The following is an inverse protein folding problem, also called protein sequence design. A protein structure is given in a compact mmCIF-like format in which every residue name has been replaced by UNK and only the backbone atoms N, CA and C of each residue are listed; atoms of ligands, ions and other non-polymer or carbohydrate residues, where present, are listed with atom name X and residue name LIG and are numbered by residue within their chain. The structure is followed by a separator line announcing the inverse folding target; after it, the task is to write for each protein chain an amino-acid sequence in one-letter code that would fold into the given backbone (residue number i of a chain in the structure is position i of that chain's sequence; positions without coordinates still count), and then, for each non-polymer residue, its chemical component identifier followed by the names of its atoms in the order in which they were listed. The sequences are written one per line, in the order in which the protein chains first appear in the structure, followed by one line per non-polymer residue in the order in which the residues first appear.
data_IF_948601480822
#
_entry.id   IF_948601480822
#
_cell.length_a   1.000
_cell.length_b   1.000
_cell.length_c   1.000
_cell.angle_alpha   90.00
_cell.angle_beta   90.00
_cell.angle_gamma   90.00
#
_symmetry.space_group_name_H-M   'P 1'
#
loop_
_entity.id
_entity.type
_entity.pdbx_description
1 polymer ?
#
# COMPACT_ATOMS: atom_id res chain seq x y z
N UNK A 1 15.56 3.00 9.00
CA UNK A 1 15.47 4.17 8.19
C UNK A 1 16.38 5.66 8.48
N UNK A 2 16.02 6.61 7.51
CA UNK A 2 16.69 7.63 7.89
C UNK A 2 16.06 8.66 7.37
N UNK A 3 14.66 9.00 7.23
CA UNK A 3 13.40 9.89 6.77
C UNK A 3 12.82 10.11 7.62
N UNK A 4 12.07 11.31 7.36
CA UNK A 4 10.81 12.16 8.58
C UNK A 4 9.64 11.51 8.12
N UNK A 5 9.13 10.56 9.15
CA UNK A 5 7.85 10.25 8.87
C UNK A 5 7.12 11.69 8.54
N UNK A 6 5.80 11.11 7.21
CA UNK A 6 4.53 12.15 7.39
C UNK A 6 3.47 10.82 7.01
N UNK A 7 2.52 11.69 8.20
CA UNK A 7 1.12 11.02 8.15
C UNK A 7 0.13 11.77 7.78
N UNK A 8 -0.87 11.50 6.80
CA UNK A 8 -2.09 11.83 7.29
C UNK A 8 -3.05 11.11 7.80
N UNK A 9 -3.63 11.65 8.98
CA UNK A 9 -4.34 10.38 10.14
C UNK A 9 -5.85 10.50 10.41
N UNK A 10 -6.35 9.94 10.56
CA UNK A 10 -7.56 9.74 11.32
C UNK A 10 -8.47 10.80 10.04
N UNK A 11 -8.73 10.29 9.24
CA UNK A 11 -9.71 10.96 8.05
C UNK A 11 -10.61 10.00 8.64
N UNK A 12 -11.66 10.61 8.55
CA UNK A 12 -13.07 10.07 8.80
C UNK A 12 -13.68 10.23 7.30
N UNK A 13 -13.90 8.86 6.61
CA UNK A 13 -14.50 8.89 5.51
C UNK A 13 -15.75 8.08 5.26
N UNK A 14 -16.97 8.72 4.42
CA UNK A 14 -17.95 7.65 3.86
C UNK A 14 -19.51 8.00 4.90
N UNK A 15 -19.93 8.93 4.96
CA UNK A 15 -21.06 8.72 4.75
C UNK A 15 -21.47 8.72 3.09
N UNK A 16 -22.36 7.73 2.73
CA UNK A 16 -22.81 7.25 1.36
C UNK A 16 -23.79 8.40 0.85
N UNK A 17 -23.55 9.18 -0.54
CA UNK A 17 -23.36 8.22 -1.50
C UNK A 17 -21.90 8.46 -2.30
N UNK A 18 -20.76 9.20 -1.33
CA UNK A 18 -19.62 9.38 -1.82
C UNK A 18 -18.18 8.56 -1.41
N UNK A 19 -18.32 7.19 -0.57
CA UNK A 19 -17.43 6.99 0.25
C UNK A 19 -15.81 6.72 -0.63
N UNK A 20 -16.18 6.60 -1.78
CA UNK A 20 -14.69 5.68 -2.88
C UNK A 20 -14.77 7.14 -2.92
N UNK A 21 -14.66 7.85 -3.29
CA UNK A 21 -14.72 9.70 -3.71
C UNK A 21 -13.78 10.22 -2.59
N UNK A 22 -14.43 10.04 -1.18
CA UNK A 22 -13.56 11.05 -0.25
C UNK A 22 -12.62 9.85 0.20
N UNK A 23 -12.82 8.35 0.19
CA UNK A 23 -11.33 7.86 0.11
C UNK A 23 -10.17 8.64 -0.54
N UNK A 24 -10.28 8.64 -2.27
CA UNK A 24 -9.70 8.96 -3.03
C UNK A 24 -8.93 9.89 -2.99
N UNK A 25 -9.91 11.10 -2.68
CA UNK A 25 -9.65 12.26 -2.46
C UNK A 25 -8.42 12.93 -1.70
N UNK A 26 -9.16 11.82 0.03
CA UNK A 26 -7.95 11.85 1.14
C UNK A 26 -6.56 10.99 0.29
N UNK A 27 -6.32 9.77 -0.29
CA UNK A 27 -5.50 9.01 -1.33
C UNK A 27 -4.69 10.59 -1.47
N UNK A 28 -4.96 11.43 -2.72
CA UNK A 28 -4.51 12.31 -3.38
C UNK A 28 -4.07 14.11 -2.43
N UNK A 29 -4.74 13.88 -1.60
CA UNK A 29 -4.13 15.09 -0.65
C UNK A 29 -3.05 14.49 0.03
N UNK A 30 -3.03 13.29 0.89
CA UNK A 30 -1.90 12.67 1.01
C UNK A 30 -0.72 12.74 0.28
N UNK A 31 -0.63 12.52 -1.37
CA UNK A 31 0.38 12.41 -1.73
C UNK A 31 0.62 13.79 -2.05
N UNK A 32 -0.29 14.69 -2.73
CA UNK A 32 -0.03 15.98 -2.96
C UNK A 32 1.10 16.78 -1.80
N UNK A 33 0.67 16.05 -0.24
CA UNK A 33 1.53 16.32 0.70
C UNK A 33 3.29 15.98 0.84
N UNK A 34 3.13 14.62 0.37
CA UNK A 34 4.56 14.19 0.00
C UNK A 34 5.13 14.93 -1.12
N UNK A 35 4.25 15.62 -2.39
CA UNK A 35 4.89 15.92 -3.24
C UNK A 35 6.10 17.01 -2.40
N UNK A 36 4.94 18.16 -1.82
CA UNK A 36 5.30 19.02 -1.30
C UNK A 36 6.66 19.38 -0.05
N UNK A 37 6.88 18.00 0.54
CA UNK A 37 7.26 16.83 1.60
C UNK A 37 9.07 16.64 1.00
N UNK A 38 8.94 16.68 -0.68
CA UNK A 38 10.13 16.56 -1.59
C UNK A 38 10.12 14.92 -2.05
N UNK A 39 8.83 14.13 -1.28
CA UNK A 39 9.40 12.58 -1.38
C UNK A 39 8.65 12.07 -2.90
N UNK A 40 8.04 13.24 -3.79
CA UNK A 40 8.19 12.73 -4.64
C UNK A 40 7.24 13.65 -5.88
N UNK A 41 7.04 13.03 -7.18
CA UNK A 41 5.94 13.82 -7.83
C UNK A 41 4.50 13.43 -9.03
N UNK A 42 3.88 13.89 -8.35
CA UNK A 42 2.30 13.47 -9.10
C UNK A 42 3.00 13.61 -10.35
N UNK A 43 3.36 12.24 -11.51
CA UNK A 43 3.56 12.19 -12.92
C UNK A 43 2.84 11.86 -13.98
N UNK A 44 1.75 11.61 -13.70
CA UNK A 44 -0.08 12.20 -14.33
C UNK A 44 -1.19 12.18 -13.41
N UNK A 45 -2.35 12.30 -14.46
CA UNK A 45 -3.29 12.29 -13.87
C UNK A 45 -4.69 12.87 -14.47
N UNK A 46 -5.65 11.85 -14.41
CA UNK A 46 -7.19 12.35 -14.58
C UNK A 46 -7.90 12.87 -14.00
N UNK A 47 -8.98 13.81 -13.93
CA UNK A 47 -9.68 14.25 -13.25
C UNK A 47 -11.02 13.17 -13.02
N UNK A 48 -11.61 12.58 -13.93
CA UNK A 48 -12.49 11.81 -14.17
C UNK A 48 -13.44 12.43 -14.93
N UNK A 49 -14.80 11.31 -15.23
CA UNK A 49 -15.44 11.74 -15.92
C UNK A 49 -16.28 13.01 -15.51
N UNK A 50 -16.43 14.16 -16.38
CA UNK A 50 -16.78 15.65 -16.43
C UNK A 50 -16.52 16.39 -15.67
N UNK A 51 -15.42 16.48 -14.69
CA UNK A 51 -14.68 16.83 -14.06
C UNK A 51 -13.30 17.44 -13.68
N UNK A 52 -13.26 18.84 -13.45
CA UNK A 52 -12.16 19.86 -13.32
C UNK A 52 -11.14 19.74 -12.11
N UNK A 53 -11.56 18.97 -11.48
CA UNK A 53 -10.33 18.73 -10.00
C UNK A 53 -10.51 17.43 -9.19
N UNK A 54 -9.73 17.33 -8.02
CA UNK A 54 -9.77 16.51 -7.19
C UNK A 54 -10.12 17.02 -5.68
N UNK A 55 -11.29 17.48 -5.54
CA UNK A 55 -11.84 17.98 -4.53
C UNK A 55 -13.25 16.72 -4.16
N UNK A 56 -13.67 17.07 -3.26
CA UNK A 56 -14.61 16.01 -2.35
C UNK A 56 -16.38 16.65 -3.04
N UNK A 57 -16.86 15.55 -2.91
CA UNK A 57 -18.00 15.51 -3.55
C UNK A 57 -19.07 17.07 -3.60
N UNK A 58 -18.49 17.87 -2.35
CA UNK A 58 -18.80 18.70 -1.60
C UNK A 58 -18.15 20.38 -2.01
N UNK A 59 -16.95 19.96 -2.70
CA UNK A 59 -16.24 21.03 -3.16
C UNK A 59 -16.49 21.25 -4.82
N UNK A 60 -15.93 22.48 -4.95
CA UNK A 60 -15.74 23.17 -6.26
C UNK A 60 -15.20 22.44 -7.41
N UNK A 61 -14.60 21.45 -7.18
CA UNK A 61 -13.89 20.83 -8.40
C UNK A 61 -14.14 19.06 -7.91
N UNK A 62 -14.73 18.81 -7.70
CA UNK A 62 -15.43 17.35 -7.45
C UNK A 62 -13.97 16.59 -8.35
N UNK A 63 -14.08 15.41 -8.16
CA UNK A 63 -12.83 14.22 -8.56
C UNK A 63 -14.60 13.94 -9.40
N UNK A 64 -14.39 13.55 -10.30
CA UNK A 64 -15.27 13.06 -11.41
C UNK A 64 -14.79 11.12 -11.13
N UNK A 65 -16.16 10.74 -11.97
CA UNK A 65 -16.22 9.09 -11.73
C UNK A 65 -15.24 8.86 -12.19
N UNK A 66 -13.91 7.35 -11.79
CA UNK A 66 -12.97 6.57 -12.82
C UNK A 66 -11.86 8.02 -12.71
N UNK A 67 -11.52 9.05 -11.81
CA UNK A 67 -10.30 10.02 -11.53
C UNK A 67 -9.56 8.73 -11.02
N UNK A 68 -7.91 9.15 -11.94
CA UNK A 68 -7.01 8.52 -11.33
C UNK A 68 -6.15 9.46 -10.96
N UNK A 69 -4.31 8.57 -10.67
CA UNK A 69 -3.23 9.43 -10.29
C UNK A 69 -2.13 8.66 -10.56
N UNK A 70 -0.75 9.18 -11.08
CA UNK A 70 0.25 7.64 -10.73
C UNK A 70 0.77 9.01 -9.76
N UNK A 71 1.51 8.54 -8.83
CA UNK A 71 2.45 9.18 -8.30
C UNK A 71 3.61 8.36 -8.58
N UNK A 72 4.91 9.33 -8.44
CA UNK A 72 6.54 8.89 -8.52
C UNK A 72 7.16 8.97 -7.66
N UNK A 73 7.70 8.21 -7.16
CA UNK A 73 8.42 8.32 -5.75
C UNK A 73 10.06 7.67 -5.64
N UNK A 74 11.04 8.14 -5.35
CA UNK A 74 12.30 7.76 -5.33
C UNK A 74 12.72 6.92 -3.86
N UNK A 75 13.75 6.21 -4.39
CA UNK A 75 14.08 5.35 -3.12
C UNK A 75 15.12 6.26 -2.73
N UNK A 76 15.58 6.63 -1.30
CA UNK A 76 16.85 7.08 -0.94
C UNK A 76 18.35 6.23 -1.28
N UNK A 77 19.26 6.89 -1.86
CA UNK A 77 20.29 6.35 -2.08
C UNK A 77 21.70 6.12 -1.21
N UNK A 78 20.47 6.30 0.07
CA UNK A 78 21.82 6.02 1.59
C UNK A 78 21.54 5.40 2.19
N UNK A 79 20.85 3.99 1.83
CA UNK A 79 20.71 3.29 2.64
C UNK A 79 21.62 1.32 2.80
N UNK A 80 22.13 0.94 3.42
CA UNK A 80 23.11 -0.24 3.74
C UNK A 80 22.37 -1.14 2.47
N UNK A 81 23.51 -1.49 2.04
CA UNK A 81 23.24 -2.31 0.83
C UNK A 81 23.05 -2.34 -0.51
N UNK A 82 23.35 -0.45 -0.83
CA UNK A 82 23.44 0.20 -2.13
C UNK A 82 24.55 -0.58 -2.84
N UNK A 83 23.53 -1.01 -3.90
CA UNK A 83 24.77 -1.46 -5.06
C UNK A 83 23.51 -1.19 -6.07
N UNK A 84 22.88 -0.47 -6.43
CA UNK A 84 22.02 0.02 -7.73
C UNK A 84 20.69 1.11 -7.01
N UNK A 85 20.66 2.35 -7.58
CA UNK A 85 19.76 3.29 -7.59
C UNK A 85 17.95 2.39 -8.13
N UNK A 86 17.18 2.08 -7.49
CA UNK A 86 15.76 1.80 -7.80
C UNK A 86 15.42 3.43 -8.20
N UNK A 87 15.89 3.51 -9.31
CA UNK A 87 15.47 5.18 -10.07
C UNK A 87 14.25 5.80 -10.04
N UNK A 88 12.94 4.96 -9.81
CA UNK A 88 11.80 5.77 -9.61
C UNK A 88 10.92 4.10 -8.87
N UNK A 89 10.17 4.75 -8.25
CA UNK A 89 8.76 3.76 -8.38
C UNK A 89 7.40 4.56 -8.45
N UNK A 90 6.33 4.04 -9.33
CA UNK A 90 5.16 4.72 -9.95
C UNK A 90 4.36 4.06 -9.03
N UNK A 91 3.61 4.55 -8.15
CA UNK A 91 1.97 4.14 -7.56
C UNK A 91 0.96 4.49 -8.68
N UNK A 92 -0.01 4.12 -9.35
CA UNK A 92 -1.30 4.22 -9.77
C UNK A 92 -2.43 4.10 -8.58
N UNK A 93 -3.58 5.24 -8.19
CA UNK A 93 -4.23 5.29 -7.96
C UNK A 93 -5.32 5.40 -8.66
N UNK A 94 -6.52 4.56 -8.47
CA UNK A 94 -7.55 5.02 -9.04
C UNK A 94 -9.35 4.44 -8.30
N UNK A 95 -10.33 5.42 -8.38
CA UNK A 95 -11.32 4.97 -7.87
C UNK A 95 -12.43 5.03 -8.87
N UNK A 96 -13.47 4.33 -8.26
CA UNK A 96 -14.65 4.35 -8.90
C UNK A 96 -16.15 3.79 -7.99
N UNK A 97 -17.69 3.98 -7.88
CA UNK A 97 -18.77 3.98 -7.53
C UNK A 97 -19.62 3.75 -8.51
N UNK A 98 -20.33 4.41 -9.35
CA UNK A 98 -21.37 5.17 -10.65
C UNK A 98 -20.86 3.87 -11.25
N UNK A 99 -19.70 3.89 -12.38
CA UNK A 99 -19.39 2.81 -12.62
C UNK A 99 -17.94 2.06 -12.71
N UNK A 100 -18.84 1.11 -12.74
CA UNK A 100 -17.16 0.41 -12.59
C UNK A 100 -15.86 0.35 -13.00
N UNK A 101 -14.90 -0.14 -12.27
CA UNK A 101 -13.60 0.46 -12.52
C UNK A 101 -13.31 -0.14 -14.03
N UNK A 102 -12.30 0.62 -14.80
CA UNK A 102 -12.09 0.16 -16.46
C UNK A 102 -12.90 0.91 -17.52
N UNK A 103 -13.95 1.91 -16.92
CA UNK A 103 -15.01 2.57 -17.79
C UNK A 103 -14.20 3.87 -17.45
N UNK A 104 -14.19 4.22 -19.53
CA UNK A 104 -13.52 6.09 -19.59
C UNK A 104 -13.26 7.01 -18.64
N UNK A 105 -12.52 7.77 -17.91
CA UNK A 105 -11.59 7.69 -18.22
C UNK A 105 -10.46 6.92 -17.64
N UNK A 106 -11.06 5.97 -17.15
CA UNK A 106 -10.33 4.48 -15.93
C UNK A 106 -10.00 3.62 -16.62
N UNK A 107 -10.10 3.75 -17.69
CA UNK A 107 -10.00 2.32 -19.01
C UNK A 107 -8.51 2.24 -18.95
N UNK A 108 -7.30 0.92 -18.94
CA UNK A 108 -7.91 -0.10 -18.88
C UNK A 108 -7.51 -0.11 -17.64
N UNK A 109 -8.49 -0.86 -16.79
CA UNK A 109 -8.31 -1.23 -15.20
C UNK A 109 -9.28 -2.23 -14.54
N UNK A 110 -9.52 -3.39 -13.40
CA UNK A 110 -9.78 -3.76 -12.66
C UNK A 110 -9.70 -3.99 -11.03
N UNK A 111 -10.37 -3.68 -10.59
CA UNK A 111 -10.32 -4.23 -9.10
C UNK A 111 -10.20 -5.62 -8.57
N UNK A 112 -9.21 -5.94 -7.87
CA UNK A 112 -8.91 -7.77 -7.22
C UNK A 112 -9.50 -8.44 -7.98
N UNK A 113 -9.51 -8.36 -10.18
CA UNK A 113 -9.91 -9.30 -11.04
C UNK A 113 -11.23 -8.93 -11.23
N UNK A 114 -11.76 -8.48 -10.83
CA UNK A 114 -13.57 -7.81 -11.29
C UNK A 114 -13.73 -6.63 -11.61
N UNK A 115 -14.59 -6.06 -12.57
CA UNK A 115 -15.11 -5.08 -12.46
C UNK A 115 -16.36 -4.45 -11.46
N UNK A 116 -15.49 -4.26 -10.42
CA UNK A 116 -16.14 -3.58 -9.11
C UNK A 116 -15.78 -2.29 -8.76
N UNK A 117 -16.52 -1.76 -7.70
CA UNK A 117 -16.04 -0.28 -6.96
C UNK A 117 -15.32 -0.15 -6.06
N UNK A 118 -14.42 0.86 -5.67
CA UNK A 118 -13.88 0.85 -4.79
C UNK A 118 -12.11 1.94 -4.97
N UNK A 119 -11.59 2.45 -4.09
CA UNK A 119 -10.37 2.53 -4.65
C UNK A 119 -8.83 1.52 -4.62
N UNK A 120 -8.15 1.82 -5.76
CA UNK A 120 -7.50 0.36 -6.11
C UNK A 120 -6.22 1.06 -6.19
N UNK A 121 -5.35 0.29 -5.96
CA UNK A 121 -3.87 0.97 -6.43
C UNK A 121 -2.96 -0.51 -7.41
N UNK A 122 -1.75 0.24 -7.63
CA UNK A 122 -1.18 -0.64 -8.32
C UNK A 122 0.39 0.16 -8.49
N UNK A 123 1.37 -0.62 -7.65
CA UNK A 123 2.62 -0.35 -8.17
C UNK A 123 3.63 -0.24 -8.86
N UNK A 124 4.82 0.08 -9.67
CA UNK A 124 5.22 -0.76 -10.95
C UNK A 124 6.60 -0.14 -10.77
N UNK A 125 7.66 -0.50 -11.22
CA UNK A 125 9.10 0.02 -11.47
C UNK A 125 10.04 -0.82 -12.67
N UNK A 126 10.79 -0.11 -13.04
CA UNK A 126 11.95 -0.67 -13.83
C UNK A 126 13.20 -1.30 -13.45
N UNK A 127 13.82 -2.36 -13.83
CA UNK A 127 14.68 -2.05 -13.22
C UNK A 127 16.42 -1.36 -13.76
N UNK A 128 16.21 -0.62 -15.13
CA UNK A 128 16.84 0.64 -15.32
C UNK A 128 16.48 1.83 -14.55
N UNK A 129 15.69 1.68 -13.64
CA UNK A 129 14.76 3.23 -13.46
C UNK A 129 14.22 3.99 -14.09
N UNK A 130 14.03 3.65 -15.49
CA UNK A 130 13.29 4.61 -16.33
C UNK A 130 11.97 4.72 -16.29
N UNK A 131 10.92 4.95 -16.91
CA UNK A 131 9.45 5.55 -16.68
C UNK A 131 8.76 4.36 -17.16
N UNK A 132 7.80 3.77 -16.22
CA UNK A 132 6.99 2.47 -16.70
C UNK A 132 5.92 2.78 -17.42
N UNK A 133 5.97 4.05 -16.77
CA UNK A 133 4.12 4.66 -17.41
C UNK A 133 3.64 4.70 -18.83
N UNK A 134 3.16 3.91 -19.39
CA UNK A 134 2.51 4.43 -20.63
C UNK A 134 1.76 5.31 -20.65
N UNK A 135 1.50 6.86 -21.06
CA UNK A 135 0.28 7.24 -21.25
C UNK A 135 0.96 8.53 -21.44
N UNK A 136 0.30 10.06 -21.32
CA UNK A 136 0.37 11.22 -21.06
C UNK A 136 0.70 11.71 -19.40
N UNK A 137 1.90 12.74 -19.42
CA UNK A 137 2.19 12.75 -18.04
C UNK A 137 2.11 14.44 -17.41
N UNK A 138 1.51 15.13 -18.14
CA UNK A 138 1.45 16.58 -18.15
C UNK A 138 1.33 16.94 -16.38
N UNK A 139 0.67 15.85 -15.78
CA UNK A 139 -0.15 16.04 -14.34
C UNK A 139 -1.15 17.32 -14.06
N UNK A 140 -1.95 17.38 -15.55
CA UNK A 140 -2.88 18.89 -15.20
C UNK A 140 -4.52 18.22 -14.92
N UNK A 141 -4.26 16.82 -14.89
CA UNK A 141 -5.88 16.51 -15.06
C UNK A 141 -6.60 15.60 -16.01
N UNK A 142 -5.76 16.10 -17.48
CA UNK A 142 -6.08 15.71 -18.90
C UNK A 142 -5.45 14.28 -19.12
N UNK A 143 -4.71 14.00 -18.40
CA UNK A 143 -3.45 12.75 -18.64
C UNK A 143 -4.06 11.42 -18.80
N UNK A 144 -4.36 10.87 -20.58
CA UNK A 144 -4.57 9.04 -20.73
C UNK A 144 -3.80 8.26 -20.63
N UNK A 145 -4.53 7.28 -20.37
CA UNK A 145 -3.73 5.46 -20.13
C UNK A 145 -3.83 5.08 -21.34
N UNK A 146 -2.50 4.43 -21.73
CA UNK A 146 -2.71 3.32 -23.00
C UNK A 146 -3.34 2.63 -22.59
N UNK A 147 -3.48 1.36 -23.85
CA UNK A 147 -4.08 0.27 -23.70
C UNK A 147 -3.28 -0.87 -22.83
N UNK A 148 -2.24 -0.62 -21.97
CA UNK A 148 -1.47 -0.83 -20.93
C UNK A 148 -1.04 -0.43 -20.32
N UNK A 149 -1.09 -0.39 -19.15
CA UNK A 149 -0.99 1.31 -18.22
C UNK A 149 0.66 1.37 -18.30
N UNK A 150 1.05 -0.05 -18.10
CA UNK A 150 2.93 -0.04 -17.61
C UNK A 150 3.92 -0.79 -18.82
N UNK A 151 4.96 -0.28 -19.10
CA UNK A 151 5.18 -1.00 -20.25
C UNK A 151 6.64 -1.23 -19.55
N UNK A 152 7.64 -1.67 -20.10
CA UNK A 152 8.93 -2.36 -19.99
C UNK A 152 10.30 -1.92 -20.65
N UNK A 153 9.50 -0.91 -22.18
CA UNK A 153 10.28 -0.12 -22.31
C UNK A 153 11.75 -1.34 -23.23
N UNK A 154 12.99 -0.93 -22.48
CA UNK A 154 14.39 -1.42 -23.23
C UNK A 154 14.75 -2.11 -21.58
N UNK A 155 14.01 -2.39 -20.81
CA UNK A 155 14.22 -3.37 -19.26
C UNK A 155 13.54 -3.97 -18.81
N UNK A 156 13.50 -4.63 -17.85
CA UNK A 156 12.54 -5.69 -17.17
C UNK A 156 11.14 -4.39 -16.20
N UNK A 157 10.31 -4.97 -16.19
CA UNK A 157 9.17 -4.20 -15.69
C UNK A 157 8.93 -5.32 -14.59
N UNK A 158 8.64 -4.87 -13.34
CA UNK A 158 7.69 -5.19 -11.94
C UNK A 158 7.03 -4.59 -11.86
N UNK A 159 5.08 -5.25 -11.40
CA UNK A 159 4.14 -4.62 -10.90
C UNK A 159 4.08 -5.36 -9.74
N UNK A 160 3.98 -4.83 -8.94
CA UNK A 160 3.75 -5.10 -7.61
C UNK A 160 2.30 -5.76 -7.25
N UNK A 161 1.41 -6.20 -7.87
CA UNK A 161 0.09 -6.51 -7.43
C UNK A 161 -0.28 -7.75 -7.35
N UNK A 162 -1.48 -7.86 -6.44
CA UNK A 162 -1.61 -9.73 -6.39
C UNK A 162 -3.48 -9.69 -6.47
N UNK A 163 -3.19 -10.52 -7.78
CA UNK A 163 -4.68 -11.23 -7.88
C UNK A 163 -4.67 -12.85 -7.79
N UNK A 164 -5.75 -12.61 -6.06
CA UNK A 164 -6.13 -13.71 -5.53
C UNK A 164 -6.32 -14.89 -6.25
N UNK A 165 -6.90 -14.91 -7.88
CA UNK A 165 -6.93 -15.92 -8.72
C UNK A 165 -6.44 -15.93 -10.45
N UNK A 166 -5.47 -17.02 -10.20
CA UNK A 166 -4.65 -17.33 -11.23
C UNK A 166 -5.89 -17.28 -12.76
N UNK A 167 -6.48 -16.59 -12.89
CA UNK A 167 -7.51 -16.26 -14.14
C UNK A 167 -8.41 -15.26 -13.75
N UNK A 168 -8.50 -14.14 -13.17
CA UNK A 168 -9.06 -12.47 -12.91
C UNK A 168 -7.63 -11.83 -12.98
N UNK A 169 -7.71 -10.99 -13.84
CA UNK A 169 -6.53 -10.11 -13.84
C UNK A 169 -5.48 -10.33 -14.39
N UNK A 170 -5.76 -11.47 -15.29
CA UNK A 170 -4.57 -11.57 -16.18
C UNK A 170 -3.37 -10.44 -16.87
N UNK A 171 -2.63 -9.75 -16.62
CA UNK A 171 -2.17 -8.84 -17.70
C UNK A 171 -2.18 -8.60 -19.38
N UNK A 172 -2.67 -10.21 -19.52
CA UNK A 172 -2.59 -10.87 -21.01
C UNK A 172 -3.81 -10.56 -21.86
N UNK A 173 -5.01 -9.38 -21.06
CA UNK A 173 -6.80 -8.89 -21.48
C UNK A 173 -6.60 -7.76 -21.65
N UNK A 174 -5.28 -7.09 -21.56
CA UNK A 174 -5.69 -5.57 -21.64
C UNK A 174 -6.15 -4.89 -20.44
N UNK A 175 -6.31 -4.92 -19.57
CA UNK A 175 -6.94 -4.71 -17.97
C UNK A 175 -6.04 -4.81 -17.19
N UNK A 176 -5.89 -4.17 -16.26
CA UNK A 176 -4.68 -3.49 -15.17
C UNK A 176 -5.57 -3.71 -14.20
N UNK A 177 -4.88 -5.12 -13.48
CA UNK A 177 -5.38 -5.34 -11.98
C UNK A 177 -5.10 -4.47 -10.92
N UNK A 178 -5.95 -4.05 -9.71
CA UNK A 178 -5.82 -3.30 -8.56
C UNK A 178 -6.25 -3.73 -7.49
N UNK A 179 -4.98 -3.40 -6.57
CA UNK A 179 -4.96 -4.18 -5.39
C UNK A 179 -5.87 -2.45 -4.83
N UNK A 180 -6.14 -3.24 -3.57
CA UNK A 180 -7.35 -2.52 -2.25
C UNK A 180 -6.83 -2.86 -0.88
N UNK A 181 -7.05 -2.18 0.28
CA UNK A 181 -7.22 -2.07 1.29
C UNK A 181 -8.61 -2.69 1.49
N UNK A 182 -9.59 -2.37 1.42
CA UNK A 182 -10.86 -3.36 1.53
C UNK A 182 -11.81 -2.49 0.08
N UNK A 183 -12.43 -3.65 -0.16
CA UNK A 183 -13.71 -2.90 -1.55
C UNK A 183 -14.43 -2.22 -0.73
N UNK A 184 -15.31 -1.27 -1.23
CA UNK A 184 -16.55 -0.86 -0.77
C UNK A 184 -16.49 -0.29 0.57
N UNK A 185 -15.96 1.54 0.33
CA UNK A 185 -16.18 2.15 1.37
C UNK A 185 -17.42 3.05 1.19
N UNK A 186 -18.65 2.42 0.36
CA UNK A 186 -19.37 3.42 0.31
C UNK A 186 -20.92 2.46 0.79
N UNK A 187 -20.93 1.82 1.78
CA UNK A 187 -21.63 1.11 2.91
C UNK A 187 -22.70 2.67 3.69
N UNK A 188 -23.52 2.57 3.55
CA UNK A 188 -25.00 3.24 3.94
C UNK A 188 -24.63 3.28 5.71
N UNK A 189 -24.47 4.67 6.41
CA UNK A 189 -24.46 5.01 7.33
C UNK A 189 -23.55 4.33 8.98
N UNK A 190 -22.18 4.27 8.01
CA UNK A 190 -21.18 3.83 8.68
C UNK A 190 -19.72 4.91 7.90
N UNK A 191 -19.51 5.69 8.85
CA UNK A 191 -18.11 6.51 8.63
C UNK A 191 -17.03 5.58 8.89
N UNK A 192 -16.06 5.53 7.97
CA UNK A 192 -15.24 4.97 7.92
C UNK A 192 -13.67 5.72 8.40
N UNK A 193 -13.17 5.30 8.64
CA UNK A 193 -11.26 5.99 9.05
C UNK A 193 -10.64 4.82 8.51
N UNK A 194 -9.54 6.17 8.10
CA UNK A 194 -8.46 5.92 7.26
C UNK A 194 -7.26 6.52 7.53
N UNK A 195 -5.71 5.94 7.79
CA UNK A 195 -4.89 6.67 8.39
C UNK A 195 -3.48 6.18 6.83
N UNK A 196 -2.62 7.12 6.30
CA UNK A 196 -1.81 7.73 5.29
C UNK A 196 -0.40 7.70 6.08
N UNK A 197 0.56 7.16 6.26
CA UNK A 197 1.74 7.11 6.50
C UNK A 197 2.78 6.62 5.39
N UNK A 198 3.90 7.63 5.44
CA UNK A 198 5.12 7.64 4.54
C UNK A 198 6.70 7.40 5.17
N UNK A 199 7.26 7.31 4.68
CA UNK A 199 8.71 7.48 5.24
C UNK A 199 8.99 7.69 3.38
N UNK A 200 10.66 7.96 3.21
CA UNK A 200 11.02 7.94 1.87
C UNK A 200 11.30 6.98 1.63
N UNK A 201 11.26 5.67 1.83
CA UNK A 201 10.85 4.83 0.85
C UNK A 201 9.56 3.43 0.64
N UNK A 202 8.84 4.50 1.31
CA UNK A 202 7.43 3.48 1.63
C UNK A 202 6.28 3.86 2.39
N UNK A 203 5.14 3.47 2.47
CA UNK A 203 3.88 4.04 2.47
C UNK A 203 3.10 2.57 2.85
N UNK A 204 1.89 3.36 3.98
CA UNK A 204 1.30 2.55 4.57
C UNK A 204 -0.24 3.46 4.08
N UNK A 205 -0.97 2.40 4.53
CA UNK A 205 -2.48 2.74 3.82
C UNK A 205 -3.20 1.81 5.02
N UNK A 206 -3.87 2.42 6.06
CA UNK A 206 -4.78 1.80 6.76
C UNK A 206 -6.23 2.02 7.10
N UNK A 207 -6.88 1.49 6.56
CA UNK A 207 -8.73 1.21 6.46
C UNK A 207 -9.20 0.24 7.36
N UNK A 208 -9.97 1.14 8.20
CA UNK A 208 -10.83 1.11 9.28
C UNK A 208 -12.49 0.96 8.84
N UNK A 209 -12.88 -0.36 8.13
CA UNK A 209 -14.35 -0.33 7.57
C UNK A 209 -14.96 -0.09 8.79
N UNK A 210 -16.11 0.69 8.78
CA UNK A 210 -17.28 0.81 9.63
C UNK A 210 -16.66 1.99 10.98
N UNK A 211 -15.43 1.85 11.15
CA UNK A 211 -14.84 3.11 12.07
C UNK A 211 -15.04 1.80 13.52
N UNK A 212 -14.77 0.22 13.58
CA UNK A 212 -15.34 -0.37 14.41
C UNK A 212 -13.75 -0.96 14.72
N UNK A 213 -12.83 -0.32 14.39
CA UNK A 213 -11.34 -0.81 15.15
C UNK A 213 -10.90 -2.11 14.18
N UNK A 214 -11.10 -2.32 13.29
CA UNK A 214 -11.09 -3.47 12.57
C UNK A 214 -10.21 -3.06 11.16
N UNK A 215 -8.42 -3.36 10.99
CA UNK A 215 -8.09 -2.91 10.12
C UNK A 215 -7.35 -3.33 8.96
N UNK A 216 -7.94 -3.06 7.82
CA UNK A 216 -7.42 -3.16 6.69
C UNK A 216 -6.02 -2.74 5.85
N UNK A 217 -5.51 -3.19 5.13
CA UNK A 217 -4.06 -2.48 4.44
C UNK A 217 -3.62 -2.33 3.47
N UNK A 218 -3.05 -1.66 2.93
CA UNK A 218 -2.01 -1.43 2.13
C UNK A 218 -0.62 -1.02 1.87
N UNK A 219 0.61 -1.75 1.92
CA UNK A 219 1.53 -1.54 1.95
C UNK A 219 2.40 -1.37 0.79
N UNK A 220 3.47 -0.74 0.30
CA UNK A 220 4.04 -0.59 -0.97
C UNK A 220 5.83 -0.12 -0.08
N UNK A 221 7.07 -0.91 -0.24
CA UNK A 221 8.14 -0.15 0.07
C UNK A 221 9.15 -1.57 0.01
N UNK A 222 9.98 -0.51 0.62
CA UNK A 222 11.93 -1.68 1.13
C UNK A 222 11.56 -2.48 1.58
N UNK A 223 12.01 -4.01 1.82
CA UNK A 223 12.38 -4.46 2.90
C UNK A 223 13.69 -4.42 3.04
N UNK A 224 14.74 -4.47 4.47
CA UNK A 224 15.73 -4.33 4.47
C UNK A 224 16.61 -6.11 4.10
N UNK A 225 17.05 -6.09 3.35
CA UNK A 225 17.95 -7.93 2.91
C UNK A 225 17.79 -8.15 4.17
N UNK A 226 18.69 -9.06 4.43
CA UNK A 226 19.43 -9.92 5.57
C UNK A 226 21.02 -9.87 5.17
N UNK A 227 21.79 -10.00 6.10
CA UNK A 227 23.05 -10.22 6.15
C UNK A 227 23.25 -11.18 4.53
N UNK A 228 24.21 -11.05 3.73
CA UNK A 228 24.70 -11.87 2.80
C UNK A 228 23.76 -12.16 2.16
N UNK A 229 22.64 -11.73 2.18
CA UNK A 229 21.28 -11.79 0.68
C UNK A 229 21.88 -10.52 -0.26
N UNK A 230 22.25 -10.19 -1.27
CA UNK A 230 21.94 -9.18 -2.19
C UNK A 230 21.30 -9.35 -2.97
N UNK A 231 19.88 -8.37 -2.76
CA UNK A 231 18.48 -8.53 -3.34
C UNK A 231 18.71 -6.66 -4.09
N UNK A 232 18.73 -6.74 -5.46
CA UNK A 232 19.00 -5.79 -6.45
C UNK A 232 17.59 -4.84 -6.28
N UNK A 233 16.35 -5.39 -5.90
CA UNK A 233 15.52 -4.46 -5.92
C UNK A 233 14.74 -5.11 -4.35
N UNK A 234 14.77 -4.38 -3.50
CA UNK A 234 14.21 -4.98 -2.25
C UNK A 234 12.72 -4.79 -2.22
N UNK A 235 11.85 -4.64 -2.97
CA UNK A 235 10.42 -4.17 -2.95
C UNK A 235 9.44 -4.99 -2.51
N UNK A 236 8.27 -4.81 -1.87
CA UNK A 236 7.34 -5.70 -1.22
C UNK A 236 6.53 -4.67 -1.31
N UNK A 237 4.95 -5.56 -1.73
CA UNK A 237 3.88 -4.75 -1.28
C UNK A 237 2.82 -6.10 -0.75
N UNK A 238 2.04 -5.36 -0.11
CA UNK A 238 1.36 -5.89 1.22
C UNK A 238 -0.33 -5.56 0.40
N UNK A 239 -1.37 -6.51 0.33
CA UNK A 239 -2.91 -5.90 0.83
C UNK A 239 -3.57 -6.76 1.45
N UNK A 240 -4.05 -6.31 2.45
CA UNK A 240 -4.62 -7.23 2.98
C UNK A 240 -6.13 -6.92 3.32
N UNK A 241 -7.43 -7.41 3.92
CA UNK A 241 -8.87 -6.94 3.76
C UNK A 241 -9.03 -7.07 5.10
N UNK A 242 -8.22 -7.56 5.70
CA UNK A 242 -8.04 -7.60 7.74
C UNK A 242 -6.66 -8.05 8.08
N UNK A 243 -6.71 -7.23 9.58
CA UNK A 243 -5.70 -7.62 10.21
C UNK A 243 -5.83 -8.35 11.27
N UNK A 244 -4.88 -9.17 12.36
CA UNK A 244 -3.13 -9.32 11.27
C UNK A 244 -3.01 -9.93 10.28
N UNK A 245 -2.03 -10.18 9.99
CA UNK A 245 -1.93 -10.35 8.34
C UNK A 245 -1.41 -12.12 8.34
N UNK A 246 -2.20 -12.64 7.60
CA UNK A 246 -2.52 -14.44 8.17
C UNK A 246 -1.06 -14.88 7.04
N UNK A 247 -0.96 -16.12 7.84
CA UNK A 247 0.39 -16.88 7.79
C UNK A 247 0.14 -17.99 6.53
N UNK A 248 -1.29 -17.95 6.12
CA UNK A 248 -1.73 -19.17 5.21
C UNK A 248 -2.10 -18.44 4.01
N UNK A 249 -2.37 -17.53 3.82
CA UNK A 249 -1.84 -16.56 2.39
C UNK A 249 -0.34 -16.33 2.15
N UNK A 250 -0.34 -16.88 0.46
CA UNK A 250 0.74 -16.30 -0.29
C UNK A 250 0.00 -14.69 -0.86
N UNK A 251 0.98 -13.79 -0.85
CA UNK A 251 0.90 -12.70 -1.83
C UNK A 251 1.37 -12.57 -2.56
N UNK A 252 1.27 -12.25 -3.66
CA UNK A 252 1.85 -12.17 -5.03
C UNK A 252 1.92 -13.71 -5.55
N UNK A 253 2.04 -13.30 -7.33
CA UNK A 253 1.49 -14.75 -7.67
C UNK A 253 2.28 -15.59 -7.93
N UNK A 254 2.10 -17.19 -7.38
CA UNK A 254 2.59 -18.18 -7.83
C UNK A 254 2.84 -18.71 -9.15
N UNK A 255 4.09 -18.81 -9.77
CA UNK A 255 4.01 -19.70 -11.31
C UNK A 255 4.31 -18.24 -12.28
N UNK A 256 5.27 -17.32 -12.08
CA UNK A 256 4.82 -16.30 -12.77
C UNK A 256 5.91 -16.25 -14.17
N UNK A 257 5.20 -15.46 -14.56
CA UNK A 257 5.60 -15.53 -16.52
C UNK A 257 6.62 -14.13 -16.58
N UNK A 258 7.26 -13.87 -17.57
CA UNK A 258 9.12 -12.96 -16.90
C UNK A 258 8.57 -12.08 -17.61
N UNK A 259 7.50 -11.38 -16.96
CA UNK A 259 7.05 -9.56 -17.99
C UNK A 259 6.25 -8.70 -17.10
N UNK A 260 5.46 -9.13 -16.30
CA UNK A 260 4.63 -8.44 -15.55
C UNK A 260 4.26 -9.37 -14.36
N UNK A 261 4.97 -8.99 -13.40
CA UNK A 261 4.99 -9.94 -12.21
C UNK A 261 5.05 -8.98 -10.40
N UNK A 262 3.74 -9.29 -9.61
CA UNK A 262 4.21 -8.85 -8.37
C UNK A 262 4.19 -9.79 -7.34
N UNK A 263 5.02 -9.40 -5.91
CA UNK A 263 5.18 -9.95 -4.82
C UNK A 263 6.61 -9.54 -4.33
N UNK A 264 6.99 -10.38 -3.85
CA UNK A 264 7.96 -10.32 -3.00
C UNK A 264 9.24 -10.23 -4.25
N UNK A 265 10.22 -8.94 -4.32
CA UNK A 265 11.47 -9.13 -5.15
C UNK A 265 12.33 -9.75 -4.43
N UNK A 266 13.47 -10.73 -5.16
CA UNK A 266 14.70 -11.38 -4.58
C UNK A 266 15.74 -11.61 -5.46
N UNK A 267 16.89 -11.95 -5.06
CA UNK A 267 17.50 -12.73 -5.93
C UNK A 267 17.74 -13.75 -6.11
N UNK A 268 18.14 -14.03 -6.79
CA UNK A 268 18.85 -15.69 -7.85
C UNK A 268 19.70 -14.62 -8.49
N UNK A 269 20.86 -16.27 -8.55
CA UNK A 269 21.76 -16.80 -9.59
C UNK A 269 21.83 -16.08 -11.04
N UNK A 270 20.44 -15.84 -11.69
CA UNK A 270 19.89 -15.45 -13.00
C UNK A 270 19.84 -14.21 -12.69
N UNK A 271 19.65 -13.30 -11.95
CA UNK A 271 18.85 -11.94 -11.58
C UNK A 271 17.85 -11.78 -10.56
N UNK A 272 16.89 -10.59 -10.47
CA UNK A 272 15.85 -10.49 -9.20
C UNK A 272 14.43 -11.22 -9.47
N UNK A 273 14.13 -11.91 -9.13
CA UNK A 273 12.66 -12.90 -9.30
C UNK A 273 11.78 -12.43 -8.84
N UNK A 274 10.45 -11.73 -9.12
CA UNK A 274 9.17 -11.37 -8.02
C UNK A 274 8.86 -12.80 -7.97
N UNK A 275 8.40 -12.97 -6.87
CA UNK A 275 7.77 -14.24 -6.29
C UNK A 275 6.74 -13.83 -4.67
N UNK A 276 6.06 -15.06 -4.94
CA UNK A 276 4.74 -15.01 -3.79
C UNK A 276 5.22 -15.15 -2.74
N UNK A 277 5.25 -14.68 -1.37
CA UNK A 277 5.70 -14.09 -0.40
C UNK A 277 4.73 -14.76 1.12
N UNK A 278 5.10 -15.00 2.34
CA UNK A 278 4.03 -15.00 3.59
C UNK A 278 4.47 -14.42 4.10
N UNK A 279 3.98 -13.36 5.20
CA UNK A 279 4.60 -13.14 6.39
C UNK A 279 4.46 -14.16 7.24
N UNK A 280 5.69 -14.29 8.21
CA UNK A 280 5.79 -15.07 9.58
C UNK A 280 5.09 -14.05 10.93
N UNK A 281 4.28 -14.74 10.75
CA UNK A 281 3.77 -14.24 12.19
C UNK A 281 3.83 -15.46 13.35
N UNK A 282 4.28 -14.82 14.44
CA UNK A 282 4.70 -15.84 15.44
C UNK A 282 3.77 -16.89 16.56
N UNK A 283 3.28 -17.74 16.06
CA UNK A 283 1.89 -17.85 16.17
C UNK A 283 2.09 -19.44 17.30
N UNK A 284 3.22 -19.42 17.80
CA UNK A 284 2.89 -20.37 19.29
C UNK A 284 3.83 -20.37 20.29
N UNK A 285 5.28 -19.76 20.14
CA UNK A 285 6.06 -19.43 21.33
C UNK A 285 5.46 -18.31 22.46
N UNK A 286 5.02 -17.27 21.76
CA UNK A 286 4.78 -16.07 22.37
C UNK A 286 3.30 -15.63 22.36
N UNK A 287 1.94 -16.72 22.32
CA UNK A 287 0.73 -16.96 22.33
C UNK A 287 1.17 -17.38 23.55
N UNK A 288 2.08 -18.03 24.12
CA UNK A 288 1.92 -18.69 25.97
C UNK A 288 1.96 -17.39 26.49
N UNK A 289 1.43 -17.48 27.86
CA UNK A 289 1.09 -16.80 28.89
C UNK A 289 1.85 -16.27 29.18
N UNK A 290 3.28 -17.06 29.51
CA UNK A 290 4.59 -16.75 29.87
C UNK A 290 5.30 -15.49 29.36
N UNK A 291 5.55 -15.48 28.31
CA UNK A 291 6.18 -14.37 27.24
C UNK A 291 5.01 -13.72 26.83
N UNK A 292 4.85 -12.69 27.72
CA UNK A 292 4.01 -11.37 26.95
C UNK A 292 5.03 -10.43 26.78
N UNK A 293 4.79 -9.57 25.36
CA UNK A 293 5.69 -8.33 24.99
C UNK A 293 4.28 -7.59 26.06
N UNK A 294 4.85 -6.58 26.54
CA UNK A 294 4.22 -5.62 27.17
C UNK A 294 3.29 -5.87 28.69
N UNK A 295 4.18 -5.56 29.86
CA UNK A 295 4.43 -4.35 30.01
C UNK A 295 5.76 -4.14 30.96
N UNK A 296 7.02 -4.09 30.44
CA UNK A 296 8.27 -3.82 31.25
C UNK A 296 7.99 -2.23 31.12
N UNK A 297 7.55 -1.61 30.15
CA UNK A 297 7.46 -0.15 29.86
C UNK A 297 6.70 0.28 28.80
N UNK A 298 6.12 1.69 29.55
CA UNK A 298 4.83 2.37 29.16
C UNK A 298 5.27 3.32 27.44
N UNK A 299 6.38 3.45 27.56
CA UNK A 299 7.18 4.25 26.55
C UNK A 299 7.61 3.45 25.13
N UNK A 300 7.82 2.33 24.98
CA UNK A 300 8.73 1.22 24.47
C UNK A 300 7.46 -0.12 24.17
N UNK A 301 7.27 -0.62 22.99
CA UNK A 301 6.33 -1.59 22.93
C UNK A 301 7.56 -2.43 22.52
N UNK A 302 7.16 -4.07 23.40
CA UNK A 302 8.00 -5.17 22.84
C UNK A 302 7.30 -5.33 21.00
N UNK A 303 8.04 -4.59 19.69
CA UNK A 303 7.97 -5.12 18.40
C UNK A 303 8.88 -6.16 18.00
N UNK A 304 8.30 -6.36 17.28
CA UNK A 304 9.27 -7.35 16.26
C UNK A 304 8.79 -7.24 14.91
N UNK A 305 9.91 -7.58 14.11
CA UNK A 305 10.13 -7.19 12.86
C UNK A 305 9.42 -7.84 11.71
N UNK A 306 8.58 -7.66 11.12
CA UNK A 306 7.66 -8.87 9.85
C UNK A 306 8.95 -9.37 9.25
N UNK A 307 8.88 -10.32 9.47
CA UNK A 307 9.63 -11.82 8.20
C UNK A 307 9.07 -11.95 7.34
N UNK A 308 9.34 -11.28 6.11
CA UNK A 308 8.64 -11.65 4.70
C UNK A 308 9.62 -13.42 4.70
N UNK A 309 8.53 -14.31 4.30
CA UNK A 309 9.27 -15.94 3.59
C UNK A 309 8.70 -15.71 1.92
N UNK A 310 9.80 -15.92 1.46
CA UNK A 310 9.45 -16.23 0.00
C UNK A 310 8.82 -17.89 -0.16
N UNK A 311 7.77 -18.14 -0.80
CA UNK A 311 7.13 -19.43 -1.00
C UNK A 311 7.07 -19.42 -2.01
N UNK A 312 7.56 -19.36 -3.16
CA UNK A 312 7.02 -19.62 -4.42
C UNK A 312 7.71 -21.48 -5.07
N UNK A 313 6.97 -22.47 -4.77
CA UNK A 313 6.98 -23.56 -5.03
C UNK A 313 7.32 -23.73 -6.69
N UNK A 314 6.29 -22.93 -7.48
CA UNK A 314 6.83 -23.15 -8.96
C UNK A 314 8.40 -22.66 -9.40
N UNK A 315 8.92 -21.69 -8.61
CA UNK A 315 10.11 -21.14 -8.92
C UNK A 315 11.22 -21.85 -8.20
N UNK A 316 10.79 -22.75 -7.46
CA UNK A 316 11.87 -23.14 -6.14
C UNK A 316 12.32 -22.51 -5.23
N UNK A 317 11.95 -21.14 -5.33
CA UNK A 317 12.44 -19.96 -4.40
C UNK A 317 11.69 -19.81 -3.58
N UNK A 318 12.61 -20.78 -1.68
CA UNK A 318 11.87 -20.28 -0.52
C UNK A 318 13.09 -19.52 -0.03
N UNK A 319 12.79 -18.97 1.65
CA UNK A 319 13.74 -18.50 2.46
C UNK A 319 13.20 -17.27 2.74
N UNK A 320 13.84 -16.65 3.88
CA UNK A 320 13.93 -15.51 4.16
C UNK A 320 14.58 -14.64 3.76
N UNK A 321 14.34 -13.41 2.78
CA UNK A 321 15.08 -12.89 2.33
C UNK A 321 15.45 -11.12 2.67
N UNK A 322 14.68 -10.86 4.33
CA UNK A 322 14.17 -9.76 4.79
C UNK A 322 13.70 -9.27 6.12
N UNK A 323 13.74 -8.41 6.11
CA UNK A 323 12.40 -7.46 7.47
C UNK A 323 11.90 -6.11 6.90
N UNK A 324 10.87 -5.92 7.40
CA UNK A 324 10.12 -5.14 6.58
C UNK A 324 10.58 -3.79 8.42
N UNK A 325 10.49 -2.49 7.94
CA UNK A 325 11.29 -1.45 9.08
C UNK A 325 10.17 -0.75 9.45
N UNK A 326 9.23 0.04 8.46
CA UNK A 326 8.00 1.09 8.72
C UNK A 326 6.98 -0.01 9.54
N UNK A 327 6.92 -0.91 9.10
CA UNK A 327 5.91 -1.35 10.05
C UNK A 327 6.39 -2.88 10.92
N UNK A 328 5.57 -3.29 12.01
CA UNK A 328 6.14 -4.28 12.67
C UNK A 328 4.70 -5.23 13.64
N UNK A 329 4.99 -6.05 14.42
CA UNK A 329 4.38 -7.10 15.20
C UNK A 329 4.57 -6.70 16.23
N UNK A 330 3.17 -6.16 16.66
CA UNK A 330 2.96 -6.63 18.20
C UNK A 330 1.92 -7.37 18.81
N UNK A 331 2.22 -7.58 20.19
CA UNK A 331 1.10 -8.60 20.38
C UNK A 331 0.77 -7.94 21.97
N UNK A 332 -0.86 -8.67 22.69
CA UNK A 332 -1.01 -8.18 23.78
C UNK A 332 -1.58 -6.69 24.10
N UNK A 333 -1.54 -5.81 22.92
CA UNK A 333 -1.94 -4.36 22.92
C UNK A 333 -3.43 -4.03 22.51
N UNK A 334 -3.95 -3.32 23.09
CA UNK A 334 -5.09 -3.19 22.14
C UNK A 334 -4.92 -2.20 20.94
N UNK A 335 -5.97 -2.12 19.94
CA UNK A 335 -5.71 -1.54 18.83
C UNK A 335 -5.80 0.11 18.89
N UNK A 336 -5.47 0.90 18.38
CA UNK A 336 -5.97 2.50 18.83
C UNK A 336 -5.10 3.04 20.11
N UNK A 337 -3.85 1.98 20.14
CA UNK A 337 -2.85 2.08 21.34
C UNK A 337 -1.41 3.29 20.73
N UNK A 338 -1.77 3.76 21.60
CA UNK A 338 0.34 4.79 21.25
C UNK A 338 1.14 4.62 22.74
N UNK A 339 2.37 4.83 22.19
CA UNK A 339 3.49 5.07 23.17
C UNK A 339 3.50 6.54 23.93
N UNK A 340 3.83 6.33 24.74
CA UNK A 340 3.56 7.25 25.55
C UNK A 340 4.08 9.22 25.38
N UNK A 341 4.88 8.76 24.25
CA UNK A 341 5.94 9.77 23.32
C UNK A 341 5.20 10.30 22.36
N UNK A 342 4.06 9.68 21.47
CA UNK A 342 3.07 8.94 20.35
C UNK A 342 4.01 8.95 19.17
N UNK A 343 5.59 8.41 19.53
CA UNK A 343 6.53 7.84 18.45
C UNK A 343 6.01 6.62 17.66
N UNK A 344 4.39 5.69 17.90
CA UNK A 344 4.78 4.22 17.33
C UNK A 344 2.92 4.40 17.82
N UNK A 345 2.24 3.48 17.10
CA UNK A 345 0.96 2.94 16.92
C UNK A 345 0.44 2.28 16.51
N UNK A 346 -0.82 1.97 17.24
CA UNK A 346 -0.66 -0.25 16.88
C UNK A 346 -2.48 0.02 16.16
N UNK A 347 -2.10 -0.63 15.31
CA UNK A 347 -3.64 -1.08 14.52
C UNK A 347 -3.45 -2.50 14.52
N UNK A 348 -4.96 -3.06 14.23
CA UNK A 348 -5.41 -4.60 14.60
C UNK A 348 -6.71 -4.42 14.33
N UNK A 349 -6.96 -5.91 15.04
CA UNK A 349 -8.27 -6.16 15.43
C UNK A 349 -8.93 -5.41 17.07
N UNK A 350 -9.55 -6.22 17.53
CA UNK A 350 -10.21 -5.27 18.88
C UNK A 350 -9.80 -5.90 20.22
N UNK A 351 -9.21 -7.86 19.21
CA UNK A 351 -8.79 -8.54 20.29
C UNK A 351 -7.65 -7.98 20.82
N UNK A 352 -7.57 -7.50 22.15
CA UNK A 352 -6.46 -7.75 22.88
C UNK A 352 -5.38 -8.83 22.74
N UNK A 353 -5.59 -9.90 23.25
CA UNK A 353 -4.34 -11.13 22.73
C UNK A 353 -4.82 -11.89 21.09
N UNK A 354 -4.24 -10.44 20.46
CA UNK A 354 -3.89 -10.77 18.91
C UNK A 354 -2.59 -10.32 18.95
N UNK A 355 -2.15 -10.81 17.66
CA UNK A 355 -1.18 -9.68 16.95
C UNK A 355 -1.65 -8.58 16.06
N UNK A 356 -0.90 -7.28 16.34
CA UNK A 356 -1.28 -6.50 15.50
C UNK A 356 -0.25 -6.36 14.78
N UNK A 357 -0.53 -4.82 13.78
CA UNK A 357 1.05 -3.57 13.47
C UNK A 357 1.32 -3.08 14.45
N UNK A 358 2.73 -2.32 14.17
CA UNK A 358 2.80 -0.87 14.86
C UNK A 358 3.41 -0.66 13.96
N UNK A 359 2.97 0.38 13.42
CA UNK A 359 3.72 1.93 12.48
C UNK A 359 4.23 3.02 13.24
N UNK A 360 5.31 4.13 12.65
CA UNK A 360 5.44 5.05 13.12
C UNK A 360 4.34 6.12 13.63
N UNK A 361 4.35 7.08 14.66
CA UNK A 361 3.58 8.01 14.73
C UNK A 361 3.72 9.06 14.70
N UNK A 362 2.91 10.49 14.68
CA UNK A 362 3.88 11.91 14.83
C UNK A 362 2.62 12.65 15.16
N UNK A 363 1.26 12.37 15.72
CA UNK A 363 0.29 13.43 16.04
C UNK A 363 0.35 13.69 17.24
N UNK A 364 -0.39 14.80 17.60
CA UNK A 364 -0.38 15.40 18.88
C UNK A 364 -1.51 14.18 19.80
N UNK A 365 -2.11 13.24 19.52
CA UNK A 365 -2.96 12.02 20.25
C UNK A 365 -3.37 10.99 19.42
N UNK A 366 -3.61 9.76 20.58
CA UNK A 366 -3.69 8.45 19.86
C UNK A 366 -4.15 8.46 18.20
N UNK A 367 -4.46 7.32 17.64
CA UNK A 367 -5.19 7.27 16.57
C UNK A 367 -6.79 7.19 17.59
N UNK A 368 -7.28 7.30 16.45
CA UNK A 368 -9.11 6.90 17.29
C UNK A 368 -9.63 8.36 17.70
N UNK A 369 -8.97 9.45 18.03
CA UNK A 369 -9.33 10.37 18.47
C UNK A 369 -10.44 11.53 17.91
N UNK A 370 -9.82 11.35 16.43
CA UNK A 370 -9.70 12.39 15.61
C UNK A 370 -11.34 11.92 14.69
N UNK A 371 -12.26 12.84 14.34
CA UNK A 371 -13.21 12.79 13.27
C UNK A 371 -13.18 13.45 12.30
N UNK A 372 -12.56 14.48 11.78
CA UNK A 372 -12.37 15.31 10.76
C UNK A 372 -12.55 14.59 9.12
N UNK A 373 -13.06 14.93 8.25
CA UNK A 373 -12.74 13.94 6.88
C UNK A 373 -11.27 14.50 6.16
N UNK A 374 -10.83 15.63 6.77
CA UNK A 374 -9.42 15.13 6.12
C UNK A 374 -8.39 14.91 6.97
N UNK A 375 -8.98 14.41 8.08
CA UNK A 375 -8.04 14.08 9.47
C UNK A 375 -6.74 14.98 9.77
N UNK A 376 -5.33 14.68 10.17
CA UNK A 376 -4.69 15.49 10.84
C UNK A 376 -3.38 15.35 9.75
N UNK A 377 -2.66 16.30 10.07
CA UNK A 377 -0.99 16.05 9.15
C UNK A 377 -0.11 16.19 10.09
N UNK A 378 0.97 15.27 10.00
CA UNK A 378 2.83 15.77 10.81
C UNK A 378 3.50 14.96 9.71
#
# INVERSE_FOLDING_TARGET
MGGTVKGRVDCVVGDAPDGNRNLFVNCKQFFDGLVTAGYGAIHASNFGASASGFDFHDGTSPAGENAWFVFEWAISTERPGGGSVLGKVYTLVQWADGTAFGTAPGNPGLLKGAVADGVGFQTAFREDGGDPWNGTSAADGADTKGATVWTAGASSLHILDYSSTPTAGTHDTNFENMLSPGVDAATIGSANRVHFLADEDSFIFLFDKDNNGEYSIYFAGLYIPKPDVTASYPMICISHTALPLSTTFSYGTAGGNSIREGGLVTADTLGPIVGSWRPVSFDSQMTNTTLQPNPQSLAVYDEFDIVPYNFDASKAVYGWPGSLDLIRQVYNAPTHMANSDLTRAIFGDETVSSVKISTPWGGDYPPGTGTVRTGRSF
#
